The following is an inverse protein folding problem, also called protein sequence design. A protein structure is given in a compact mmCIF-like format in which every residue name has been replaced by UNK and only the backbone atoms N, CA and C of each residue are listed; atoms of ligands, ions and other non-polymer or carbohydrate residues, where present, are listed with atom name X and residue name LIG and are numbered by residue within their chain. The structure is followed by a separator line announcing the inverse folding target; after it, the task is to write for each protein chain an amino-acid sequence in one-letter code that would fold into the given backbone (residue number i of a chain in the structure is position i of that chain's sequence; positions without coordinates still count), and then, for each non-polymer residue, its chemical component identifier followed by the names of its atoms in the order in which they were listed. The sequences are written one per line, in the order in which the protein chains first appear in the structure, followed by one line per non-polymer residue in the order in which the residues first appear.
data_IF_321327426144
#
_entry.id   IF_321327426144
#
_cell.length_a   1.000
_cell.length_b   1.000
_cell.length_c   1.000
_cell.angle_alpha   90.00
_cell.angle_beta   90.00
_cell.angle_gamma   90.00
#
_symmetry.space_group_name_H-M   'P 1'
#
loop_
_entity.id
_entity.type
_entity.pdbx_description
1 polymer ?
#
# COMPACT_ATOMS: atom_id res chain seq x y z
N UNK A 1 20.14 -42.96 6.36
CA UNK A 1 20.05 -41.18 6.77
C UNK A 1 20.11 -40.79 7.80
N UNK A 2 21.04 -39.86 8.52
CA UNK A 2 20.88 -39.52 9.52
C UNK A 2 19.59 -38.81 10.25
N UNK A 3 19.49 -39.12 11.56
CA UNK A 3 17.70 -38.71 12.26
C UNK A 3 18.14 -37.61 12.18
N UNK A 4 19.07 -36.77 12.51
CA UNK A 4 19.22 -35.39 12.44
C UNK A 4 18.01 -34.37 11.36
N UNK A 5 19.06 -35.12 10.04
CA UNK A 5 18.39 -34.68 8.60
C UNK A 5 17.24 -34.95 8.70
N UNK A 6 16.58 -36.01 8.79
CA UNK A 6 14.90 -36.42 8.90
C UNK A 6 14.17 -35.31 9.87
N UNK A 7 14.82 -35.14 11.13
CA UNK A 7 13.86 -34.09 11.86
C UNK A 7 14.21 -33.00 11.33
N UNK A 8 15.15 -32.01 10.81
CA UNK A 8 15.25 -31.09 10.38
C UNK A 8 14.08 -31.07 9.15
N UNK A 9 14.35 -31.74 8.17
CA UNK A 9 13.66 -31.41 7.13
C UNK A 9 11.99 -31.51 7.12
N UNK A 10 11.62 -32.50 8.37
CA UNK A 10 9.88 -32.22 8.68
C UNK A 10 9.87 -31.41 9.37
N UNK A 11 11.11 -30.91 10.45
CA UNK A 11 10.46 -29.17 10.35
C UNK A 11 9.97 -28.12 9.71
N UNK A 12 10.93 -28.30 8.89
CA UNK A 12 11.03 -27.06 7.55
C UNK A 12 9.78 -27.36 6.96
N UNK A 13 9.29 -28.05 6.66
CA UNK A 13 7.79 -28.87 6.03
C UNK A 13 6.89 -28.78 7.01
N UNK A 14 6.82 -29.01 8.39
CA UNK A 14 5.85 -28.56 9.22
C UNK A 14 5.29 -26.75 8.94
N UNK A 15 6.83 -26.38 9.15
CA UNK A 15 6.39 -24.54 9.42
C UNK A 15 6.44 -24.03 8.11
N UNK A 16 6.51 -24.61 6.83
CA UNK A 16 6.46 -23.92 5.65
C UNK A 16 4.46 -23.95 5.73
N UNK A 17 3.96 -25.18 5.77
CA UNK A 17 3.05 -25.47 5.60
C UNK A 17 1.97 -24.58 6.37
N UNK A 18 2.28 -24.90 8.13
CA UNK A 18 2.17 -23.85 8.65
C UNK A 18 1.94 -22.24 8.18
N UNK A 19 2.85 -21.62 7.49
CA UNK A 19 2.88 -20.52 7.14
C UNK A 19 2.23 -20.14 5.93
N UNK A 20 2.23 -21.02 4.95
CA UNK A 20 1.14 -21.11 3.90
C UNK A 20 -0.50 -20.90 4.69
N UNK A 21 -0.60 -21.43 5.30
CA UNK A 21 -1.77 -22.01 5.68
C UNK A 21 -2.77 -20.38 6.52
N UNK A 22 -1.68 -19.93 7.28
CA UNK A 22 -1.86 -18.72 8.25
C UNK A 22 -1.61 -17.38 7.19
N UNK A 23 -0.96 -17.76 6.23
CA UNK A 23 -0.59 -16.09 5.52
C UNK A 23 -2.23 -16.82 4.27
N UNK A 24 -2.39 -17.70 3.75
CA UNK A 24 -3.84 -18.01 3.04
C UNK A 24 -5.17 -17.70 3.93
N UNK A 25 -4.89 -18.38 5.08
CA UNK A 25 -6.45 -18.10 5.90
C UNK A 25 -6.84 -16.35 6.68
N UNK A 26 -5.21 -15.80 6.88
CA UNK A 26 -5.68 -14.48 7.17
C UNK A 26 -6.19 -13.23 6.23
N UNK A 27 -6.56 -13.80 4.90
CA UNK A 27 -6.55 -13.58 3.64
C UNK A 27 -8.13 -13.96 3.33
N UNK A 28 -8.50 -15.04 3.76
CA UNK A 28 -9.45 -15.39 3.34
C UNK A 28 -10.86 -14.74 4.70
N UNK A 29 -10.40 -14.99 5.71
CA UNK A 29 -11.43 -14.02 6.85
C UNK A 29 -11.35 -12.68 7.17
N UNK A 30 -12.93 -12.09 7.08
CA UNK A 30 -12.96 -10.93 6.29
C UNK A 30 -12.30 -9.76 7.57
N UNK A 31 -12.85 -10.59 8.58
CA UNK A 31 -12.76 -9.83 10.25
C UNK A 31 -11.03 -9.80 10.26
N UNK A 32 -10.36 -10.64 9.74
CA UNK A 32 -8.56 -10.27 10.17
C UNK A 32 -8.01 -9.43 8.93
N UNK A 33 -8.68 -9.76 7.82
CA UNK A 33 -7.94 -8.82 6.73
C UNK A 33 -8.22 -7.61 6.96
N UNK A 34 -9.52 -7.55 7.52
CA UNK A 34 -10.12 -5.51 7.40
C UNK A 34 -9.31 -4.86 8.82
N UNK A 35 -8.72 -5.80 9.51
CA UNK A 35 -8.14 -5.34 11.06
C UNK A 35 -6.56 -5.42 10.40
N UNK A 36 -5.92 -6.19 9.54
CA UNK A 36 -4.52 -6.32 9.12
C UNK A 36 -4.34 -5.06 8.16
N UNK A 37 -5.30 -4.90 6.97
CA UNK A 37 -5.22 -3.49 6.22
C UNK A 37 -5.67 -2.44 6.95
N UNK A 38 -6.77 -2.22 7.77
CA UNK A 38 -6.83 -0.94 8.51
C UNK A 38 -5.45 -0.62 9.52
N UNK A 39 -4.81 -1.41 9.74
CA UNK A 39 -3.17 -1.37 10.68
C UNK A 39 -2.57 -0.96 9.92
N UNK A 40 -2.28 -1.42 8.27
CA UNK A 40 -1.13 -1.22 7.01
C UNK A 40 -1.62 0.45 6.86
N UNK A 41 -2.75 0.59 6.23
CA UNK A 41 -3.24 1.70 6.17
C UNK A 41 -3.25 3.02 7.15
N UNK A 42 -3.34 2.96 8.43
CA UNK A 42 -3.21 3.66 9.37
C UNK A 42 -1.87 3.92 9.67
N UNK A 43 -1.10 3.08 9.34
CA UNK A 43 0.42 2.94 9.64
C UNK A 43 1.23 4.17 8.43
N UNK A 44 0.75 3.20 6.96
CA UNK A 44 1.01 4.17 5.90
C UNK A 44 0.77 5.48 6.28
N UNK A 45 -0.39 5.68 6.59
CA UNK A 45 -0.89 7.33 6.35
C UNK A 45 -0.59 7.69 7.43
N UNK A 46 -0.11 7.68 8.88
CA UNK A 46 0.90 8.17 9.76
C UNK A 46 2.06 8.81 9.24
N UNK A 47 2.80 7.84 8.15
CA UNK A 47 4.85 8.61 7.92
C UNK A 47 4.09 8.79 7.20
N UNK A 48 3.11 9.07 6.15
CA UNK A 48 3.23 9.83 5.00
C UNK A 48 2.97 11.39 5.36
N UNK A 49 1.97 11.81 6.51
CA UNK A 49 1.91 12.50 7.64
C UNK A 49 3.23 13.26 7.85
N UNK A 50 3.66 12.46 8.67
CA UNK A 50 5.40 12.35 9.39
C UNK A 50 5.90 12.96 8.16
N UNK A 51 6.38 12.75 6.89
CA UNK A 51 6.91 13.13 5.66
C UNK A 51 6.67 14.63 5.55
N UNK A 52 5.35 14.90 5.44
CA UNK A 52 4.72 16.55 5.19
C UNK A 52 4.78 17.10 6.00
N UNK A 53 4.83 16.77 7.37
CA UNK A 53 4.87 18.00 8.57
C UNK A 53 5.07 18.85 9.02
N UNK A 54 6.31 18.93 7.97
CA UNK A 54 6.82 20.63 7.68
C UNK A 54 6.71 20.86 6.67
N UNK A 55 5.72 20.84 5.58
CA UNK A 55 5.93 21.30 4.18
C UNK A 55 4.39 22.08 4.67
N UNK A 56 3.96 23.35 4.37
CA UNK A 56 3.47 24.51 4.19
C UNK A 56 1.84 24.04 3.30
N UNK A 57 0.51 24.33 4.19
CA UNK A 57 -0.22 23.65 3.60
C UNK A 57 -0.59 24.59 2.21
N UNK A 58 -0.60 24.21 1.19
CA UNK A 58 -0.53 24.66 -0.53
C UNK A 58 0.85 25.33 -0.76
N UNK A 59 2.04 24.63 -0.47
CA UNK A 59 3.24 25.08 -1.05
C UNK A 59 3.07 24.51 -1.88
N UNK A 60 2.17 24.46 -3.13
CA UNK A 60 2.70 24.01 -4.10
C UNK A 60 2.89 25.05 -4.83
N UNK A 61 4.26 25.39 -5.43
CA UNK A 61 4.67 26.33 -5.90
C UNK A 61 4.51 26.35 -7.28
N UNK A 62 4.42 25.67 -8.09
CA UNK A 62 4.20 25.64 -9.33
C UNK A 62 3.19 24.15 -10.23
N UNK A 63 2.38 24.16 -10.65
CA UNK A 63 1.98 22.65 -11.14
C UNK A 63 2.28 22.84 -13.27
N UNK A 64 3.19 21.95 -13.33
CA UNK A 64 3.25 21.90 -15.15
C UNK A 64 2.41 20.80 -15.29
N UNK A 65 1.64 20.99 -16.31
CA UNK A 65 0.41 19.85 -16.77
C UNK A 65 1.17 20.09 -18.07
N UNK A 66 1.65 18.34 -18.47
CA UNK A 66 1.81 18.15 -20.06
C UNK A 66 0.65 17.59 -20.69
N UNK A 67 0.05 18.42 -21.06
CA UNK A 67 -1.37 17.83 -21.74
C UNK A 67 -0.80 17.63 -23.40
N UNK A 68 -0.71 16.36 -23.75
CA UNK A 68 0.15 15.41 -24.90
C UNK A 68 -1.79 15.23 -25.71
N UNK A 69 -2.01 16.11 -26.40
CA UNK A 69 -3.13 16.14 -27.31
C UNK A 69 -4.20 17.67 -27.27
N UNK A 70 -3.92 18.03 -25.85
CA UNK A 70 -4.96 18.90 -25.33
C UNK A 70 -5.87 18.94 -25.01
N UNK A 71 -6.43 17.19 -24.97
CA UNK A 71 -7.89 17.25 -24.48
C UNK A 71 -8.23 17.40 -23.18
N UNK A 72 -6.99 17.83 -22.26
CA UNK A 72 -7.74 18.58 -20.96
C UNK A 72 -8.31 19.97 -21.07
N UNK A 73 -7.57 20.25 -21.88
CA UNK A 73 -8.26 22.05 -22.26
C UNK A 73 -9.39 22.22 -22.96
N UNK A 74 -9.52 21.14 -23.89
CA UNK A 74 -10.73 21.20 -24.53
C UNK A 74 -12.08 20.61 -23.69
N UNK A 75 -12.05 19.61 -22.61
CA UNK A 75 -12.79 19.16 -21.54
C UNK A 75 -13.43 19.48 -20.52
N UNK A 76 -11.89 20.84 -19.79
CA UNK A 76 -11.80 20.87 -18.28
C UNK A 76 -11.40 22.85 -18.60
N UNK A 77 -11.11 23.59 -19.70
CA UNK A 77 -10.56 24.76 -19.39
C UNK A 77 -9.18 24.87 -19.11
N UNK A 78 -9.29 26.25 -18.87
CA UNK A 78 -7.69 26.60 -18.43
C UNK A 78 -7.54 25.88 -16.45
N UNK A 79 -6.27 25.35 -16.23
CA UNK A 79 -6.19 25.03 -15.19
C UNK A 79 -6.75 25.74 -14.32
N UNK A 80 -6.25 26.80 -13.89
CA UNK A 80 -6.66 27.54 -13.05
C UNK A 80 -8.61 27.48 -12.88
N UNK A 81 -9.26 27.31 -13.76
CA UNK A 81 -11.10 26.86 -14.00
C UNK A 81 -11.05 25.92 -13.29
N UNK A 82 -10.28 24.68 -12.97
CA UNK A 82 -10.71 23.05 -13.03
C UNK A 82 -11.39 22.95 -11.64
N UNK A 83 -12.22 21.86 -10.86
CA UNK A 83 -12.49 22.01 -9.68
C UNK A 83 -11.35 21.42 -9.20
N UNK A 84 -11.18 22.45 -7.85
CA UNK A 84 -10.01 21.85 -6.79
C UNK A 84 -10.69 21.65 -5.66
N UNK A 85 -10.28 20.26 -4.99
CA UNK A 85 -10.50 19.92 -3.77
C UNK A 85 -9.90 20.52 -2.56
#
# INVERSE_FOLDING_TARGET
MNDLLKRLGIGVLIGLAVAIVVGLGTQKISFIKELLDGYEFRSYDSRMRANVDNVEEASIDSVVIIDIEQNSIEGLGNYNDWPHA
#
